data_IF_858720726150
#
_entry.id   IF_858720726150
#
_cell.length_a   1.000
_cell.length_b   1.000
_cell.length_c   1.000
_cell.angle_alpha   90.00
_cell.angle_beta   90.00
_cell.angle_gamma   90.00
#
_symmetry.space_group_name_H-M   'P 1'
#
loop_
_entity.id
_entity.type
_entity.pdbx_description
1 polymer ?
#
# COMPACT_ATOMS: atom_id res chain seq x y z
N UNK A 1 -3.68 -36.22 15.89
CA UNK A 1 -3.97 -35.75 14.42
C UNK A 1 -3.89 -34.66 14.19
N UNK A 2 -2.52 -34.31 13.65
CA UNK A 2 -2.73 -32.45 13.19
C UNK A 2 -3.43 -32.56 12.05
N UNK A 3 -4.49 -31.83 11.91
CA UNK A 3 -5.17 -31.33 10.81
C UNK A 3 -4.29 -30.36 9.67
N UNK A 4 -3.82 -30.67 8.56
CA UNK A 4 -3.51 -30.57 7.56
C UNK A 4 -4.24 -29.35 6.77
N UNK A 5 -4.12 -27.85 7.26
CA UNK A 5 -4.60 -26.59 6.91
C UNK A 5 -4.60 -26.70 5.05
N UNK A 6 -5.50 -27.10 4.53
CA UNK A 6 -5.08 -26.77 3.44
C UNK A 6 -4.73 -25.02 2.82
N UNK A 7 -3.39 -24.60 2.34
CA UNK A 7 -3.27 -23.27 1.99
C UNK A 7 -4.11 -23.30 0.55
N UNK A 8 -4.83 -22.68 0.52
CA UNK A 8 -5.47 -22.13 -1.57
C UNK A 8 -4.58 -20.62 -1.85
N UNK A 9 -3.45 -20.83 -2.75
CA UNK A 9 -3.15 -19.67 -3.35
C UNK A 9 -4.28 -19.35 -4.41
N UNK A 10 -5.02 -18.00 -4.31
CA UNK A 10 -5.38 -17.34 -4.97
C UNK A 10 -4.49 -17.11 -6.15
N UNK A 11 -4.75 -17.12 -7.32
CA UNK A 11 -4.25 -17.16 -8.65
C UNK A 11 -4.63 -16.41 -9.58
N UNK A 12 -5.88 -15.85 -8.96
CA UNK A 12 -5.85 -14.01 -10.10
C UNK A 12 -4.96 -13.48 -10.27
N UNK A 13 -4.62 -13.32 -11.70
CA UNK A 13 -3.47 -11.77 -11.96
C UNK A 13 -3.91 -10.33 -11.48
N UNK A 14 -3.35 -9.89 -10.52
CA UNK A 14 -3.91 -8.43 -10.03
C UNK A 14 -3.63 -7.64 -10.89
N UNK A 15 -4.40 -6.86 -11.80
CA UNK A 15 -3.74 -5.80 -12.22
C UNK A 15 -2.52 -4.78 -11.44
N UNK A 16 -2.16 -4.00 -12.66
CA UNK A 16 -0.85 -2.63 -11.71
C UNK A 16 -1.98 -2.04 -10.52
N UNK A 17 -2.51 -1.41 -10.59
CA UNK A 17 -3.38 -0.49 -9.61
C UNK A 17 -3.95 -1.79 -8.52
N UNK A 18 -4.39 -2.78 -8.51
CA UNK A 18 -5.03 -3.90 -7.92
C UNK A 18 -3.27 -4.15 -6.85
N UNK A 19 -2.73 -4.79 -7.61
CA UNK A 19 -1.46 -4.84 -7.07
C UNK A 19 -0.85 -3.87 -6.24
N UNK A 20 -0.98 -2.89 -6.79
CA UNK A 20 -0.38 -1.72 -5.62
C UNK A 20 -1.03 -0.92 -4.46
N UNK A 21 -2.63 -1.77 -4.67
CA UNK A 21 -3.23 -1.40 -3.59
C UNK A 21 -2.68 -2.67 -2.91
N UNK A 22 -2.78 -4.14 -3.07
CA UNK A 22 -2.62 -4.93 -2.17
C UNK A 22 -1.06 -3.96 -1.27
N UNK A 23 -0.09 -4.06 -2.13
CA UNK A 23 0.93 -3.72 -1.67
C UNK A 23 0.69 -2.55 -0.72
N UNK A 24 -0.17 -1.52 -0.77
CA UNK A 24 -0.13 -0.15 0.42
C UNK A 24 -0.62 -0.59 1.14
N UNK A 25 -2.08 -1.57 1.86
CA UNK A 25 -2.56 -1.75 2.22
C UNK A 25 -1.82 -2.89 3.15
N UNK A 26 -0.83 -2.90 3.04
CA UNK A 26 0.40 -3.86 3.85
C UNK A 26 1.06 -2.90 4.72
N UNK A 27 1.20 -1.22 4.61
CA UNK A 27 1.47 -0.65 5.24
C UNK A 27 0.75 0.64 5.85
N UNK A 28 -0.26 0.70 5.33
CA UNK A 28 -1.73 1.55 6.06
C UNK A 28 -2.38 0.72 6.01
N UNK A 29 -3.22 1.65 6.43
CA UNK A 29 -5.33 2.00 6.61
C UNK A 29 -5.48 2.25 5.03
N UNK A 30 -6.45 1.67 4.23
CA UNK A 30 -6.59 2.64 2.98
C UNK A 30 -7.94 2.98 2.90
N UNK A 31 -8.44 4.38 2.72
CA UNK A 31 -9.79 4.63 2.86
C UNK A 31 -10.26 4.90 1.25
N UNK A 32 -10.39 6.63 1.16
CA UNK A 32 -11.35 6.42 -0.39
C UNK A 32 -9.99 6.56 -1.49
N UNK A 33 -10.09 7.22 -2.38
CA UNK A 33 -9.50 7.74 -3.61
C UNK A 33 -9.51 8.38 -3.67
N UNK A 34 -8.31 8.88 -3.64
CA UNK A 34 -7.07 10.12 -3.73
C UNK A 34 -8.03 10.92 -5.20
N UNK A 35 -7.27 12.31 -5.58
CA UNK A 35 -7.45 12.97 -6.63
C UNK A 35 -6.65 12.12 -8.14
N UNK A 36 -5.56 11.15 -8.01
CA UNK A 36 -5.16 10.12 -8.65
C UNK A 36 -5.56 8.94 -8.82
N UNK A 37 -5.33 8.25 -9.85
CA UNK A 37 -5.59 6.84 -9.71
C UNK A 37 -4.82 5.75 -8.93
N UNK A 38 -3.83 6.07 -9.06
CA UNK A 38 -2.64 5.45 -7.60
C UNK A 38 -2.45 6.72 -6.57
N UNK A 39 -3.73 7.10 -6.20
CA UNK A 39 -3.91 7.98 -4.65
C UNK A 39 -4.88 7.29 -4.10
N UNK A 40 -4.48 7.29 -2.37
CA UNK A 40 -5.89 6.88 -1.46
C UNK A 40 -5.72 7.90 -0.51
N UNK A 41 -6.54 8.12 0.29
CA UNK A 41 -6.59 8.53 1.59
C UNK A 41 -6.15 7.35 2.55
N UNK A 42 -5.14 7.80 3.77
CA UNK A 42 -4.69 6.94 4.25
C UNK A 42 -4.43 7.26 5.89
N UNK A 43 -4.38 5.91 6.63
CA UNK A 43 -4.27 6.19 8.06
C UNK A 43 -2.96 5.02 7.93
N UNK A 44 -2.23 5.59 9.34
CA UNK A 44 -1.23 4.39 10.09
C UNK A 44 -1.81 3.24 10.27
N UNK A 45 -1.04 2.16 9.65
CA UNK A 45 -1.48 0.78 10.25
C UNK A 45 -0.84 0.16 11.59
N UNK A 46 -1.89 -0.16 12.18
CA UNK A 46 -1.37 -1.24 13.75
C UNK A 46 -0.99 0.15 14.34
N UNK A 47 -1.43 1.22 14.92
CA UNK A 47 -0.86 2.13 15.33
C UNK A 47 -0.03 3.63 14.90
N UNK A 48 0.91 2.85 14.03
CA UNK A 48 1.88 3.57 13.60
C UNK A 48 1.94 5.01 13.24
N UNK A 49 2.61 5.80 13.06
CA UNK A 49 2.59 7.56 12.44
C UNK A 49 2.98 6.74 10.86
N UNK A 50 1.79 7.67 10.20
CA UNK A 50 1.75 7.94 8.59
C UNK A 50 3.50 8.21 8.10
N UNK A 51 3.98 8.72 8.43
CA UNK A 51 5.72 8.74 8.20
C UNK A 51 6.26 7.66 8.13
N UNK A 52 6.25 7.02 9.52
CA UNK A 52 7.08 5.50 9.69
C UNK A 52 6.24 4.82 8.26
N UNK A 53 4.89 4.71 8.35
CA UNK A 53 4.23 3.65 7.08
C UNK A 53 5.03 3.73 5.45
N UNK A 54 4.94 5.28 5.31
CA UNK A 54 5.38 5.66 4.31
C UNK A 54 6.99 5.18 3.88
N UNK A 55 7.89 5.42 4.94
CA UNK A 55 9.27 4.73 4.81
C UNK A 55 9.58 3.21 4.70
N UNK A 56 8.48 2.86 5.74
CA UNK A 56 8.40 1.44 5.30
C UNK A 56 8.15 0.90 3.95
N UNK A 57 6.97 1.31 3.44
CA UNK A 57 6.49 1.37 1.84
C UNK A 57 7.57 1.52 1.02
N UNK A 58 7.95 2.93 0.90
CA UNK A 58 9.02 3.26 -0.03
C UNK A 58 10.35 2.33 -0.08
N UNK A 59 10.61 1.64 0.98
CA UNK A 59 11.48 0.42 0.92
C UNK A 59 11.40 -0.69 -0.39
N UNK A 60 9.84 -0.88 0.10
CA UNK A 60 9.36 -2.07 -1.02
C UNK A 60 9.52 -1.64 -2.20
N UNK A 61 8.45 -0.27 -2.69
CA UNK A 61 8.71 0.18 -3.52
C UNK A 61 9.62 0.42 -4.64
N UNK A 62 10.89 0.62 -4.38
CA UNK A 62 12.68 0.90 -4.38
C UNK A 62 12.29 0.14 -5.07
N UNK A 63 12.58 -1.50 -4.63
CA UNK A 63 12.79 -2.99 -5.84
C UNK A 63 11.75 -2.73 -7.24
N UNK A 64 10.67 -1.86 -7.09
CA UNK A 64 9.70 -1.95 -8.17
C UNK A 64 10.23 -0.57 -9.40
N UNK A 65 11.15 0.31 -8.76
CA UNK A 65 11.16 1.38 -9.45
C UNK A 65 10.16 2.36 -9.53
N UNK A 66 9.93 2.09 -8.14
CA UNK A 66 8.40 3.17 -7.30
C UNK A 66 9.07 3.96 -6.34
N UNK A 67 7.96 5.22 -6.24
CA UNK A 67 7.96 5.89 -4.62
C UNK A 67 6.42 6.44 -4.14
N UNK A 68 6.43 6.45 -3.25
CA UNK A 68 5.24 6.99 -2.53
C UNK A 68 5.70 8.54 -2.33
N UNK A 69 4.74 9.15 -1.95
CA UNK A 69 4.62 10.67 -1.44
C UNK A 69 3.33 10.70 -0.32
N UNK A 70 3.23 11.95 0.45
CA UNK A 70 2.66 11.40 1.17
C UNK A 70 1.84 13.07 1.25
N UNK A 71 0.69 13.66 1.65
CA UNK A 71 0.50 14.99 1.72
C UNK A 71 -0.27 14.75 3.51
N UNK A 72 -0.02 15.52 3.97
CA UNK A 72 -0.03 16.25 5.43
C UNK A 72 -1.72 16.48 5.42
N UNK A 73 -2.47 16.32 4.44
CA UNK A 73 -4.18 16.85 4.57
C UNK A 73 -4.74 15.50 6.10
N UNK A 74 -5.80 16.26 6.23
CA UNK A 74 -6.80 15.44 7.12
C UNK A 74 -7.96 15.15 6.54
N UNK A 75 -8.12 13.93 5.74
CA UNK A 75 -7.01 12.59 6.19
C UNK A 75 -5.74 12.47 5.36
N UNK A 76 -4.42 12.42 5.55
CA UNK A 76 -3.06 12.00 4.90
C UNK A 76 -3.35 11.47 3.31
N UNK A 77 -3.09 11.75 2.34
CA UNK A 77 -3.33 11.61 1.28
C UNK A 77 -1.90 10.81 0.43
N UNK A 78 -2.04 9.48 0.27
CA UNK A 78 -0.92 8.84 -0.51
C UNK A 78 -0.91 9.08 -1.93
N UNK A 79 0.45 9.05 -2.55
CA UNK A 79 0.19 8.85 -4.09
C UNK A 79 1.49 8.22 -4.34
N UNK A 80 1.15 7.43 -5.30
CA UNK A 80 2.45 6.46 -5.85
C UNK A 80 2.50 6.76 -7.08
N UNK A 81 4.04 6.72 -7.70
CA UNK A 81 4.70 6.89 -9.06
C UNK A 81 5.68 6.19 -8.98
N UNK A 82 6.59 6.00 -10.87
CA UNK A 82 7.38 5.61 -10.68
C UNK A 82 8.70 6.73 -10.16
N UNK A 83 10.13 6.21 -9.80
CA UNK A 83 11.06 6.67 -9.81
C UNK A 83 11.46 7.82 -11.29
N UNK A 84 12.06 8.98 -11.27
CA UNK A 84 12.92 9.40 -11.99
C UNK A 84 13.60 8.58 -13.22
#
# INVERSE_FOLDING_TARGET
MSETTTHLLDTETWGDIELLEVICSRYFLLGGQGLSELSWEVNGRDGRDPSECLLSLNRHLKSLSMIAVLDEGDPPVMSVGSLP
#
